data_IF_004341969678
#
_entry.id   IF_004341969678
#
_cell.length_a   1.000
_cell.length_b   1.000
_cell.length_c   1.000
_cell.angle_alpha   90.00
_cell.angle_beta   90.00
_cell.angle_gamma   90.00
#
_symmetry.space_group_name_H-M   'P 1'
#
loop_
_entity.id
_entity.type
_entity.pdbx_description
1 polymer ?
#
# COMPACT_ATOMS: atom_id res chain seq x y z
N UNK A 1 20.23 10.99 13.82
CA UNK A 1 19.66 9.69 14.03
C UNK A 1 19.02 8.58 12.73
N UNK A 2 20.31 7.71 13.54
CA UNK A 2 19.83 6.54 12.05
C UNK A 2 18.87 5.73 12.22
N UNK A 3 17.98 5.41 11.38
CA UNK A 3 16.47 4.94 11.66
C UNK A 3 16.47 3.81 10.39
N UNK A 4 17.45 2.76 10.94
CA UNK A 4 16.80 1.64 10.44
C UNK A 4 15.46 0.97 10.09
N UNK A 5 14.50 0.90 9.58
CA UNK A 5 13.59 -0.01 9.68
C UNK A 5 13.52 -1.16 10.00
N UNK A 6 12.91 -1.70 11.56
CA UNK A 6 13.12 -2.60 12.17
C UNK A 6 13.25 -4.02 11.22
N UNK A 7 14.38 -4.79 11.08
CA UNK A 7 14.44 -6.27 10.30
C UNK A 7 13.23 -6.77 10.87
N UNK A 8 12.41 -7.27 9.70
CA UNK A 8 11.33 -8.10 10.26
C UNK A 8 11.23 -9.32 11.04
N UNK A 9 10.53 -8.89 12.58
CA UNK A 9 10.96 -9.93 13.31
C UNK A 9 9.34 -10.75 13.63
N UNK A 10 9.67 -11.81 13.32
CA UNK A 10 8.21 -13.41 12.87
C UNK A 10 7.97 -13.51 11.36
N UNK A 11 7.48 -14.50 10.94
CA UNK A 11 7.43 -15.22 9.94
C UNK A 11 5.34 -14.72 9.79
N UNK A 12 5.38 -14.10 8.50
CA UNK A 12 4.22 -13.66 8.11
C UNK A 12 2.79 -14.23 8.77
N UNK A 13 1.96 -13.77 9.73
CA UNK A 13 0.55 -14.74 10.18
C UNK A 13 -0.15 -15.46 8.63
N UNK A 14 -0.59 -16.40 8.92
CA UNK A 14 -1.53 -17.10 8.43
C UNK A 14 -2.78 -16.27 8.27
N UNK A 15 -3.30 -16.35 6.76
CA UNK A 15 -4.63 -15.17 6.76
C UNK A 15 -5.90 -15.36 6.34
N UNK A 16 -7.13 -15.85 7.33
CA UNK A 16 -7.89 -15.74 7.49
C UNK A 16 -8.60 -14.76 6.79
N UNK A 17 -9.66 -14.55 6.84
CA UNK A 17 -11.26 -13.53 5.50
C UNK A 17 -10.12 -12.05 5.40
N UNK A 18 -9.50 -11.73 6.85
CA UNK A 18 -8.89 -10.43 6.56
C UNK A 18 -7.76 -9.96 6.59
N UNK A 19 -7.11 -11.29 5.29
CA UNK A 19 -5.79 -11.63 5.33
C UNK A 19 -4.89 -10.45 5.26
N UNK A 20 -5.18 -9.77 4.27
CA UNK A 20 -4.24 -8.58 3.69
C UNK A 20 -4.66 -7.36 5.12
N UNK A 21 -5.57 -7.11 5.74
CA UNK A 21 -5.70 -7.03 6.78
C UNK A 21 -4.55 -6.86 7.81
N UNK A 22 -4.87 -7.87 8.43
CA UNK A 22 -3.33 -8.93 9.66
C UNK A 22 -2.59 -8.60 9.13
N UNK A 23 -2.14 -8.69 8.04
CA UNK A 23 -0.48 -8.44 7.33
C UNK A 23 -0.10 -6.94 7.87
N UNK A 24 -1.08 -6.26 7.23
CA UNK A 24 -0.52 -4.95 7.20
C UNK A 24 -0.50 -4.19 8.82
N UNK A 25 -1.41 -4.93 9.86
CA UNK A 25 -1.54 -4.93 11.04
C UNK A 25 0.26 -5.17 11.56
N UNK A 26 0.61 -5.65 11.23
CA UNK A 26 1.65 -6.68 11.59
C UNK A 26 2.82 -5.70 11.12
N UNK A 27 3.02 -5.01 10.62
CA UNK A 27 3.72 -4.28 9.19
C UNK A 27 3.71 -2.90 10.09
N UNK A 28 2.89 -2.27 10.19
CA UNK A 28 2.98 -1.27 10.13
C UNK A 28 1.06 -0.44 10.38
N UNK A 29 1.00 -0.12 11.53
CA UNK A 29 -0.52 0.38 12.19
C UNK A 29 -1.37 1.27 11.22
N UNK A 30 -0.10 2.25 10.86
CA UNK A 30 -0.71 3.32 9.95
C UNK A 30 -0.77 3.01 8.29
N UNK A 31 -0.15 1.64 7.89
CA UNK A 31 -0.52 1.03 6.46
C UNK A 31 -1.85 0.56 6.90
N UNK A 32 -1.89 -0.58 7.83
CA UNK A 32 -3.26 -1.14 8.15
C UNK A 32 -4.40 -0.02 7.77
N UNK A 33 -4.75 1.19 8.62
CA UNK A 33 -5.85 1.73 8.76
C UNK A 33 -5.87 2.60 7.46
N UNK A 34 -5.25 2.86 6.17
CA UNK A 34 -5.65 3.31 5.52
C UNK A 34 -5.85 2.07 4.74
N UNK A 35 -5.28 0.89 4.53
CA UNK A 35 -5.66 0.07 3.66
C UNK A 35 -7.36 -0.45 3.87
N UNK A 36 -7.59 -0.47 5.38
CA UNK A 36 -9.31 -0.72 6.06
C UNK A 36 -10.09 0.39 5.57
N UNK A 37 -9.54 2.01 5.22
CA UNK A 37 -10.26 2.87 4.68
C UNK A 37 -10.79 2.61 3.30
N UNK A 38 -9.37 2.04 2.41
CA UNK A 38 -9.60 1.66 1.13
C UNK A 38 -10.74 0.12 0.92
N UNK A 39 -10.34 -0.75 1.71
CA UNK A 39 -11.14 -1.50 1.13
C UNK A 39 -12.52 -1.21 1.65
N UNK A 40 -13.22 -0.76 2.73
CA UNK A 40 -14.32 -0.41 3.07
C UNK A 40 -15.12 0.45 1.64
N UNK A 41 -14.33 0.66 1.02
CA UNK A 41 -15.42 1.20 -0.01
C UNK A 41 -14.88 0.77 -1.50
N UNK A 42 -14.40 -0.76 -1.51
CA UNK A 42 -14.35 -1.64 -2.56
C UNK A 42 -15.17 -2.55 -2.73
N UNK A 43 -16.74 -2.69 -2.67
CA UNK A 43 -17.65 -3.12 -2.40
C UNK A 43 -17.96 -4.30 -3.76
N UNK A 44 -17.04 -4.08 -4.70
CA UNK A 44 -17.09 -4.42 -6.09
C UNK A 44 -16.07 -5.71 -6.59
N UNK A 45 -14.94 -5.75 -5.58
CA UNK A 45 -14.12 -7.10 -5.36
C UNK A 45 -14.42 -7.97 -5.52
N UNK A 46 -14.24 -9.52 -6.11
CA UNK A 46 -14.52 -11.19 -6.25
C UNK A 46 -13.71 -11.30 -4.59
N UNK A 47 -13.38 -11.52 -3.78
CA UNK A 47 -12.55 -11.72 -2.76
C UNK A 47 -13.65 -12.77 -1.50
N UNK A 48 -15.21 -12.35 -1.56
CA UNK A 48 -16.67 -12.71 -1.26
C UNK A 48 -16.49 -13.68 -1.66
N UNK A 49 -16.38 -14.13 -2.98
CA UNK A 49 -16.58 -16.00 -3.54
C UNK A 49 -15.68 -16.56 -3.23
N UNK A 50 -16.59 -17.68 -2.58
CA UNK A 50 -15.92 -18.82 -2.24
C UNK A 50 -14.43 -19.34 -3.18
N UNK A 51 -15.13 -19.75 -4.40
CA UNK A 51 -14.49 -20.49 -4.94
C UNK A 51 -13.17 -19.78 -5.39
N UNK A 52 -13.35 -18.17 -5.40
CA UNK A 52 -12.51 -17.53 -5.70
C UNK A 52 -11.63 -17.19 -4.67
N UNK A 53 -11.87 -16.92 -3.35
CA UNK A 53 -11.12 -16.60 -2.19
C UNK A 53 -10.22 -18.22 -2.22
N UNK A 54 -10.96 -19.58 -2.34
CA UNK A 54 -10.04 -20.54 -1.91
C UNK A 54 -8.67 -20.67 -2.89
N UNK A 55 -8.78 -20.11 -4.08
CA UNK A 55 -8.01 -19.94 -5.17
C UNK A 55 -6.82 -18.61 -4.94
N UNK A 56 -7.44 -17.82 -3.96
CA UNK A 56 -6.42 -16.64 -3.80
C UNK A 56 -5.81 -17.09 -3.04
N UNK A 57 -6.13 -17.87 -1.97
CA UNK A 57 -5.37 -18.74 -0.36
C UNK A 57 -4.38 -19.05 -0.86
N UNK A 58 -4.60 -20.40 -2.37
CA UNK A 58 -3.69 -20.84 -2.74
C UNK A 58 -2.59 -20.27 -3.34
N UNK A 59 -2.72 -19.03 -3.96
CA UNK A 59 -1.78 -18.22 -4.23
C UNK A 59 -1.10 -17.33 -3.22
N UNK A 60 -1.94 -16.68 -2.22
CA UNK A 60 -1.23 -15.92 -0.79
C UNK A 60 0.06 -16.61 -0.33
N UNK A 61 -0.37 -18.52 -0.47
CA UNK A 61 0.50 -19.60 0.27
C UNK A 61 1.72 -19.80 -0.56
N UNK A 62 1.54 -20.03 -2.22
CA UNK A 62 2.63 -20.04 -2.94
C UNK A 62 3.34 -18.61 -3.05
N UNK A 63 2.95 -17.44 -2.97
CA UNK A 63 3.85 -16.05 -3.10
C UNK A 63 4.81 -16.01 -1.73
N UNK A 64 4.23 -16.66 -0.58
CA UNK A 64 4.57 -16.73 0.70
C UNK A 64 6.13 -17.61 0.65
N UNK A 65 5.93 -18.57 -0.03
CA UNK A 65 6.65 -19.97 0.03
C UNK A 65 7.78 -19.34 -0.96
N UNK A 66 7.66 -19.50 -2.42
CA UNK A 66 8.24 -19.31 -3.42
C UNK A 66 8.93 -17.93 -3.73
N UNK A 67 10.01 -18.07 -4.02
CA UNK A 67 10.81 -16.65 -4.45
C UNK A 67 10.08 -16.12 -5.88
N UNK A 68 10.11 -17.11 -6.53
CA UNK A 68 9.62 -17.46 -8.15
C UNK A 68 8.34 -16.92 -8.34
N UNK A 69 7.08 -17.47 -7.42
CA UNK A 69 6.19 -16.72 -7.74
C UNK A 69 5.37 -15.65 -6.80
N UNK A 70 6.43 -15.13 -5.96
CA UNK A 70 6.50 -13.55 -5.30
C UNK A 70 6.96 -12.56 -6.49
N UNK A 71 8.02 -13.07 -7.58
CA UNK A 71 8.35 -12.24 -8.70
C UNK A 71 7.47 -12.23 -9.80
N UNK A 72 6.47 -13.48 -9.75
CA UNK A 72 5.53 -13.09 -11.08
C UNK A 72 5.28 -11.95 -10.96
N UNK A 73 4.43 -11.27 -10.20
CA UNK A 73 3.68 -10.13 -10.11
C UNK A 73 4.71 -9.21 -10.98
N UNK A 74 6.12 -9.17 -10.77
CA UNK A 74 6.54 -7.75 -11.44
C UNK A 74 6.93 -8.38 -12.62
N UNK A 75 7.44 -9.39 -13.04
CA UNK A 75 7.69 -10.45 -14.35
C UNK A 75 6.40 -10.57 -15.09
N UNK A 76 4.99 -10.78 -15.20
CA UNK A 76 4.14 -11.02 -16.10
C UNK A 76 3.25 -9.27 -15.28
N UNK A 77 3.26 -8.10 -15.76
CA UNK A 77 2.47 -6.86 -15.13
C UNK A 77 1.07 -6.91 -15.73
N UNK A 78 0.90 -7.64 -16.66
CA UNK A 78 -0.57 -7.27 -17.46
C UNK A 78 -1.15 -8.07 -16.87
N UNK A 79 -0.94 -9.37 -16.82
CA UNK A 79 -1.94 -10.40 -15.82
C UNK A 79 -2.00 -10.11 -14.55
N UNK A 80 -0.83 -9.77 -13.93
CA UNK A 80 -0.79 -9.50 -12.89
C UNK A 80 -1.41 -8.18 -11.91
N UNK A 81 -1.72 -6.85 -13.08
CA UNK A 81 -2.69 -6.29 -12.86
C UNK A 81 -4.25 -6.16 -12.84
N UNK A 82 -4.28 -7.32 -13.92
CA UNK A 82 -5.91 -7.70 -14.42
C UNK A 82 -6.28 -8.51 -12.90
N UNK A 83 -5.72 -9.37 -12.52
CA UNK A 83 -6.03 -10.03 -11.10
C UNK A 83 -6.34 -8.84 -9.92
N UNK A 84 -5.00 -7.97 -9.64
CA UNK A 84 -5.30 -6.96 -8.54
C UNK A 84 -6.17 -6.13 -9.00
N UNK A 85 -6.70 -5.92 -10.11
CA UNK A 85 -7.86 -5.37 -10.35
C UNK A 85 -9.48 -5.63 -9.97
N UNK A 86 -9.43 -6.88 -9.69
CA UNK A 86 -10.42 -7.47 -8.94
C UNK A 86 -9.87 -8.05 -7.10
N UNK A 87 -9.09 -7.47 -6.62
CA UNK A 87 -8.55 -7.30 -5.49
C UNK A 87 -8.72 -6.39 -4.29
N UNK A 88 -9.03 -6.19 -3.11
CA UNK A 88 -9.00 -5.23 -2.15
C UNK A 88 -7.49 -4.57 -2.49
N UNK A 89 -7.67 -3.45 -1.91
CA UNK A 89 -6.00 -2.72 -1.98
C UNK A 89 -5.61 -3.11 -1.27
N UNK A 90 -5.56 -3.82 0.10
CA UNK A 90 -5.06 -4.74 1.11
C UNK A 90 -3.96 -5.82 0.19
N UNK A 91 -5.06 -6.85 -0.03
CA UNK A 91 -4.80 -7.94 -0.85
C UNK A 91 -3.26 -7.71 -1.88
N UNK A 92 -3.98 -7.05 -2.97
CA UNK A 92 -3.25 -6.15 -3.81
C UNK A 92 -1.93 -5.72 -3.64
N UNK A 93 -1.56 -5.20 -2.51
CA UNK A 93 -0.79 -4.15 -2.25
C UNK A 93 0.33 -5.50 -1.51
N UNK A 94 0.00 -6.34 -0.57
CA UNK A 94 0.55 -7.25 0.38
C UNK A 94 1.36 -8.14 -1.22
N UNK A 95 0.23 -8.61 -1.83
CA UNK A 95 1.10 -9.59 -3.15
C UNK A 95 2.12 -8.83 -3.44
N UNK A 96 1.89 -7.68 -3.79
CA UNK A 96 3.88 -6.83 -4.69
C UNK A 96 4.90 -6.76 -3.31
N UNK A 97 4.21 -6.59 -2.12
CA UNK A 97 5.06 -6.37 -0.85
C UNK A 97 5.94 -7.75 -0.76
N UNK A 98 5.25 -8.92 -1.08
CA UNK A 98 6.14 -10.45 -1.06
C UNK A 98 7.20 -10.48 -2.55
N UNK A 99 6.90 -9.29 -3.67
CA UNK A 99 8.02 -9.86 -4.49
C UNK A 99 9.35 -8.33 -4.35
N UNK A 100 9.15 -7.83 -3.39
CA UNK A 100 9.76 -7.07 -2.79
C UNK A 100 9.52 -5.63 -1.12
N UNK A 101 10.63 -6.16 -0.99
CA UNK A 101 10.41 -5.84 0.71
C UNK A 101 10.84 -4.43 0.97
N UNK A 102 11.68 -3.59 0.07
CA UNK A 102 11.73 -2.51 0.04
C UNK A 102 10.13 -1.76 -0.57
N UNK A 103 9.48 -1.29 0.32
CA UNK A 103 8.23 -0.83 -0.74
C UNK A 103 8.78 0.42 -1.28
N UNK A 104 10.10 1.41 -1.07
CA UNK A 104 9.94 2.15 -1.57
C UNK A 104 10.67 1.77 -3.33
N UNK A 105 11.72 0.42 -3.57
CA UNK A 105 11.66 0.47 -4.61
C UNK A 105 10.34 -0.18 -5.06
N UNK A 106 9.50 -0.96 -4.68
CA UNK A 106 8.56 -1.20 -5.10
C UNK A 106 7.45 -0.47 -5.77
N UNK A 107 7.20 0.63 -5.12
CA UNK A 107 6.00 1.68 -5.60
C UNK A 107 6.92 2.31 -6.96
N UNK A 108 8.46 2.36 -6.63
CA UNK A 108 8.62 2.99 -7.97
C UNK A 108 8.70 2.11 -9.43
N UNK A 109 9.43 0.89 -8.82
CA UNK A 109 8.77 -0.04 -10.24
C UNK A 109 7.64 -0.07 -10.86
N UNK A 110 6.49 -0.34 -9.25
CA UNK A 110 5.21 -0.38 -9.81
C UNK A 110 4.92 0.67 -10.94
N UNK A 111 5.10 1.84 -10.12
CA UNK A 111 4.27 2.67 -10.58
C UNK A 111 4.85 2.87 -12.15
N UNK A 112 6.18 2.98 -12.42
CA UNK A 112 6.62 2.81 -13.84
C UNK A 112 6.29 2.05 -14.73
N UNK A 113 5.98 0.83 -14.29
CA UNK A 113 5.57 -0.27 -15.27
C UNK A 113 4.04 -0.36 -15.52
N UNK A 114 3.03 0.26 -14.51
CA UNK A 114 1.49 0.49 -14.58
C UNK A 114 1.29 1.86 -15.49
N UNK A 115 2.35 2.54 -15.08
CA UNK A 115 2.35 3.87 -16.07
C UNK A 115 2.70 3.46 -17.66
N UNK A 116 3.66 3.05 -17.74
CA UNK A 116 3.87 2.64 -19.26
C UNK A 116 2.91 1.60 -19.36
N UNK A 117 2.12 0.66 -19.26
CA UNK A 117 1.54 -0.40 -19.93
C UNK A 117 0.36 0.45 -20.16
N UNK A 118 -0.05 1.72 -18.76
CA UNK A 118 -1.74 2.86 -19.31
C UNK A 118 -1.50 3.37 -20.33
N UNK A 119 -0.09 3.53 -21.14
CA UNK A 119 0.26 4.37 -22.16
C UNK A 119 0.39 3.64 -23.43
N UNK A 120 0.52 2.59 -23.52
CA UNK A 120 0.70 1.63 -24.10
C UNK A 120 -0.22 0.47 -24.68
N UNK A 121 -1.80 0.16 -23.84
CA UNK A 121 -2.88 -0.39 -23.96
C UNK A 121 -4.07 0.46 -24.30
N UNK A 122 -4.46 0.05 -25.80
CA UNK A 122 -5.62 0.83 -26.24
C UNK A 122 -6.48 1.10 -25.10
N UNK A 123 -7.56 2.40 -24.95
CA UNK A 123 -8.46 2.75 -24.01
C UNK A 123 -9.29 2.16 -23.82
N UNK A 124 -10.08 1.33 -24.49
CA UNK A 124 -10.92 0.38 -23.61
C UNK A 124 -10.38 -0.90 -23.53
N UNK A 125 -9.24 -1.25 -23.63
CA UNK A 125 -8.64 -2.41 -23.21
C UNK A 125 -8.84 -2.75 -21.65
N UNK A 126 -9.07 -3.83 -20.83
CA UNK A 126 -9.08 -4.46 -19.73
C UNK A 126 -7.61 -4.42 -19.07
N UNK A 127 -6.69 -4.01 -19.83
CA UNK A 127 -5.46 -3.74 -19.12
C UNK A 127 -4.90 -2.39 -18.55
N UNK A 128 -5.90 -1.39 -19.64
CA UNK A 128 -5.50 -0.01 -19.74
C UNK A 128 -6.55 0.35 -18.50
N UNK A 129 -7.92 0.02 -18.34
CA UNK A 129 -8.58 0.02 -17.15
C UNK A 129 -8.00 -0.53 -15.95
N UNK A 130 -7.24 -1.26 -15.80
CA UNK A 130 -6.85 -2.18 -14.61
C UNK A 130 -5.40 -1.12 -14.15
N UNK A 131 -4.90 -0.73 -15.04
CA UNK A 131 -3.71 0.13 -14.90
C UNK A 131 -4.01 1.28 -14.20
N UNK A 132 -5.47 2.21 -14.62
CA UNK A 132 -5.53 3.28 -14.50
C UNK A 132 -5.72 3.12 -13.16
N UNK A 133 -6.77 2.18 -12.60
CA UNK A 133 -7.52 1.73 -11.41
C UNK A 133 -6.03 1.48 -10.25
N UNK A 134 -5.25 0.90 -10.58
CA UNK A 134 -4.20 0.20 -10.16
C UNK A 134 -3.59 1.75 -9.78
N UNK A 135 -3.07 3.10 -10.41
CA UNK A 135 -2.46 3.85 -10.02
C UNK A 135 -3.60 4.90 -9.25
N UNK A 136 -4.70 5.08 -9.34
CA UNK A 136 -5.41 5.90 -8.41
C UNK A 136 -5.32 4.94 -7.16
N UNK A 137 -5.53 3.68 -6.89
CA UNK A 137 -5.39 3.01 -5.60
C UNK A 137 -4.70 3.49 -4.83
N UNK A 138 -2.98 3.23 -5.90
CA UNK A 138 -1.86 3.62 -5.51
C UNK A 138 -1.61 4.59 -5.16
N UNK A 139 -1.87 5.88 -5.59
CA UNK A 139 -2.01 7.43 -5.51
C UNK A 139 -2.95 7.50 -3.71
N UNK A 140 -4.22 7.50 -3.82
CA UNK A 140 -4.55 7.23 -2.50
C UNK A 140 -4.14 6.74 -1.37
N UNK A 141 -3.57 5.61 -1.24
CA UNK A 141 -2.94 4.85 -0.41
C UNK A 141 -1.32 5.77 0.29
N UNK A 142 -0.91 6.67 -0.91
CA UNK A 142 0.36 7.33 -0.61
C UNK A 142 0.04 8.71 -0.19
N UNK A 143 -0.88 8.93 -0.83
CA UNK A 143 -1.50 10.57 -0.27
C UNK A 143 -1.99 10.55 1.14
N UNK A 144 -2.92 9.34 1.59
CA UNK A 144 -2.82 9.23 2.68
C UNK A 144 -1.83 9.05 3.91
N UNK A 145 -0.69 7.95 3.57
CA UNK A 145 -0.04 8.12 4.24
C UNK A 145 0.78 9.20 4.76
N UNK A 146 0.83 9.62 3.58
CA UNK A 146 1.27 11.33 3.86
C UNK A 146 0.87 12.51 4.32
N UNK A 147 -0.02 12.31 4.07
CA UNK A 147 -1.08 13.19 5.10
C UNK A 147 -1.24 13.40 6.53
N UNK A 148 -1.48 11.60 6.64
CA UNK A 148 -1.22 11.34 8.44
C UNK A 148 0.52 11.60 9.01
N UNK A 149 1.43 11.49 8.04
CA UNK A 149 2.54 11.74 8.41
C UNK A 149 3.15 12.99 8.70
N UNK A 150 2.30 14.50 7.76
CA UNK A 150 2.87 15.53 7.60
C UNK A 150 1.97 16.28 8.64
N UNK A 151 0.13 15.78 8.84
CA UNK A 151 -0.36 16.22 9.58
C UNK A 151 -0.42 15.12 11.02
N UNK A 152 0.59 14.99 11.59
CA UNK A 152 0.45 14.09 12.63
C UNK A 152 0.40 14.97 13.79
N UNK A 153 -0.09 14.57 14.75
CA UNK A 153 -0.65 15.54 15.95
C UNK A 153 0.78 15.78 16.93
N UNK A 154 1.88 14.89 16.85
CA UNK A 154 3.03 15.00 17.35
C UNK A 154 3.33 16.90 16.33
N UNK A 155 3.76 16.33 15.11
CA UNK A 155 3.99 17.52 14.37
C UNK A 155 3.67 19.03 14.22
N UNK A 156 1.69 18.88 14.46
CA UNK A 156 1.34 20.13 14.97
C UNK A 156 1.41 20.59 15.95
N UNK A 157 1.35 19.78 17.03
CA UNK A 157 2.15 20.13 18.53
C UNK A 157 3.40 20.86 18.68
N UNK A 158 4.20 20.22 17.74
CA UNK A 158 5.95 20.99 17.54
C UNK A 158 6.00 21.84 16.69
N UNK A 159 5.09 22.37 16.36
CA UNK A 159 4.79 23.64 15.10
C UNK A 159 3.70 24.71 16.07
N UNK A 160 3.05 24.70 16.80
CA UNK A 160 2.15 24.95 17.98
C UNK A 160 3.49 25.80 18.81
N UNK A 161 4.17 24.72 19.23
CA UNK A 161 4.89 25.17 20.51
C UNK A 161 6.17 26.13 20.25
N UNK A 162 6.48 25.98 18.61
CA UNK A 162 7.56 26.77 18.24
C UNK A 162 6.84 28.18 18.17
N UNK A 163 5.68 27.86 17.32
CA UNK A 163 5.18 29.57 17.27
C UNK A 163 4.84 30.39 18.34
N UNK A 164 4.46 29.63 19.45
CA UNK A 164 4.15 29.84 21.05
C UNK A 164 5.55 30.72 21.51
N UNK A 165 6.33 30.05 21.49
CA UNK A 165 8.17 30.27 21.94
C UNK A 165 8.53 31.67 21.20
N UNK A 166 8.49 31.68 19.97
CA UNK A 166 8.46 32.41 18.79
C UNK A 166 7.86 34.00 19.30
N UNK A 167 6.54 34.05 19.68
CA UNK A 167 5.57 34.89 19.88
C UNK A 167 6.08 35.45 21.27
N UNK A 168 6.38 34.56 22.53
CA UNK A 168 7.07 34.77 23.61
C UNK A 168 8.43 36.19 23.46
N UNK A 169 9.08 35.31 22.68
CA UNK A 169 10.46 35.96 22.38
C UNK A 169 10.59 37.54 21.82
N UNK A 170 9.72 37.35 21.07
CA UNK A 170 9.18 38.89 20.33
C UNK A 170 8.82 40.24 21.45
N UNK A 171 7.39 39.68 22.36
CA UNK A 171 7.45 40.89 23.35
C UNK A 171 8.32 40.87 23.91
N UNK A 172 9.52 40.19 24.66
CA UNK A 172 10.44 40.39 24.89
C UNK A 172 11.59 41.33 24.62
N UNK A 173 11.40 41.56 23.01
CA UNK A 173 12.09 42.21 22.45
C UNK A 173 11.98 43.71 22.20
N UNK A 174 10.33 43.79 22.54
CA UNK A 174 9.77 45.44 22.91
C UNK A 174 10.11 46.36 24.51
N UNK A 175 10.88 45.28 24.78
CA UNK A 175 11.05 46.05 26.27
C UNK A 175 12.46 46.10 26.22
#
# INVERSE_FOLDING_TARGET
MDFRLQEPTASPPVPGISGGQAYWAAIDEKTEEVCRVLDEKEDWVLEAHPDFRAKLDELIEAVKVSPAAANYCLAQPRDSLRLMAWLHTSTAMMLLHYAEQDRRELVNRFLEVVTSLRAAEPGNSEVYKAAGLAVERFLAFERFALLQRVFSQDRVEKVVAALTKARTLHSYSDL
#
